data_IF_752270963161
#
_entry.id   IF_752270963161
#
_cell.length_a   1.000
_cell.length_b   1.000
_cell.length_c   1.000
_cell.angle_alpha   90.00
_cell.angle_beta   90.00
_cell.angle_gamma   90.00
#
_symmetry.space_group_name_H-M   'P 1'
#
loop_
_entity.id
_entity.type
_entity.pdbx_description
1 polymer ?
#
# COMPACT_ATOMS: atom_id res chain seq x y z
N UNK A 1 34.28 9.08 -26.12
CA UNK A 1 33.60 9.33 -25.43
C UNK A 1 32.03 8.74 -25.22
N UNK A 2 31.91 7.41 -25.45
CA UNK A 2 30.64 7.15 -25.67
C UNK A 2 30.36 6.04 -24.14
N UNK A 3 31.90 5.31 -24.85
CA UNK A 3 31.14 4.12 -23.23
C UNK A 3 31.09 4.50 -21.68
N UNK A 4 31.71 5.73 -21.50
CA UNK A 4 31.02 6.24 -19.91
C UNK A 4 29.74 7.01 -20.28
N UNK A 5 28.77 6.66 -21.44
CA UNK A 5 27.59 7.10 -21.04
C UNK A 5 26.91 6.08 -21.55
N UNK A 6 27.44 5.34 -22.19
CA UNK A 6 26.49 3.62 -22.05
C UNK A 6 26.46 2.91 -20.58
N UNK A 7 27.74 2.78 -19.91
CA UNK A 7 27.80 2.63 -18.79
C UNK A 7 26.77 3.33 -17.74
N UNK A 8 26.69 4.75 -17.86
CA UNK A 8 25.93 5.54 -16.58
C UNK A 8 24.57 5.23 -17.33
N UNK A 9 23.89 4.91 -18.57
CA UNK A 9 22.85 4.81 -18.80
C UNK A 9 22.31 3.48 -18.56
N UNK A 10 23.19 2.34 -18.16
CA UNK A 10 22.82 1.13 -17.68
C UNK A 10 22.91 1.38 -15.90
N UNK A 11 23.33 1.97 -15.34
CA UNK A 11 23.48 2.15 -14.19
C UNK A 11 22.32 2.83 -14.00
N UNK A 12 21.70 3.88 -14.59
CA UNK A 12 20.39 4.13 -14.22
C UNK A 12 18.95 3.32 -14.60
N UNK A 13 19.08 2.78 -15.69
CA UNK A 13 18.55 1.85 -16.07
C UNK A 13 17.96 0.70 -15.21
N UNK A 14 19.41 0.28 -14.71
CA UNK A 14 19.32 -0.59 -13.03
C UNK A 14 18.71 -0.05 -12.02
N UNK A 15 18.50 1.08 -11.67
CA UNK A 15 18.65 2.10 -10.45
C UNK A 15 16.81 1.84 -10.50
N UNK A 16 16.24 2.27 -11.84
CA UNK A 16 15.05 2.21 -11.81
C UNK A 16 14.13 0.90 -11.96
N UNK A 17 14.55 0.39 -12.37
CA UNK A 17 14.60 -1.03 -12.06
C UNK A 17 14.15 -1.57 -10.56
N UNK A 18 15.39 -1.56 -9.68
CA UNK A 18 15.35 -1.30 -8.54
C UNK A 18 14.15 -0.96 -7.71
N UNK A 19 13.98 0.35 -8.14
CA UNK A 19 12.93 1.04 -7.75
C UNK A 19 11.61 0.65 -7.73
N UNK A 20 10.96 0.51 -9.49
CA UNK A 20 10.28 -0.13 -9.49
C UNK A 20 9.74 -1.49 -9.05
N UNK A 21 10.98 -2.34 -8.56
CA UNK A 21 10.29 -3.90 -7.91
C UNK A 21 10.08 -3.56 -6.81
N UNK A 22 11.15 -2.69 -5.89
CA UNK A 22 10.68 -2.50 -4.86
C UNK A 22 9.31 -2.25 -4.63
N UNK A 23 8.89 -0.93 -5.45
CA UNK A 23 7.39 -0.16 -5.08
C UNK A 23 6.28 -1.44 -5.65
N UNK A 24 6.95 -2.44 -6.30
CA UNK A 24 5.59 -3.46 -6.57
C UNK A 24 5.61 -4.19 -5.44
N UNK A 25 6.23 -4.89 -4.75
CA UNK A 25 6.69 -5.63 -3.42
C UNK A 25 5.78 -4.38 -2.94
N UNK A 26 5.86 -3.12 -2.35
CA UNK A 26 5.09 -2.46 -1.39
C UNK A 26 3.56 -2.85 -1.95
N UNK A 27 3.11 -2.76 -2.98
CA UNK A 27 1.80 -2.85 -3.46
C UNK A 27 0.92 -4.28 -3.52
N UNK A 28 2.25 -5.26 -3.39
CA UNK A 28 1.64 -6.69 -3.31
C UNK A 28 1.34 -6.65 -1.84
N UNK A 29 2.47 -6.18 -0.62
CA UNK A 29 2.40 -6.85 0.39
C UNK A 29 1.89 -5.39 0.90
N UNK A 30 1.07 -4.59 0.40
CA UNK A 30 0.10 -3.53 0.87
C UNK A 30 -1.11 -4.65 1.77
N UNK A 31 -1.03 -4.71 3.06
CA UNK A 31 -2.00 -5.13 3.82
C UNK A 31 -3.65 -4.84 3.79
N UNK A 32 -4.44 -5.37 3.64
CA UNK A 32 -6.01 -4.96 2.73
C UNK A 32 -6.47 -6.05 3.54
N UNK A 33 -7.51 -4.75 4.63
CA UNK A 33 -8.89 -5.34 5.77
C UNK A 33 -9.55 -5.69 4.73
N UNK A 34 -10.62 -6.59 4.78
CA UNK A 34 -12.03 -7.18 4.07
C UNK A 34 -12.92 -6.67 5.47
N UNK A 35 -13.61 -5.84 4.75
CA UNK A 35 -14.71 -5.84 5.56
C UNK A 35 -15.95 -6.67 5.17
N UNK A 36 -16.54 -7.19 7.02
CA UNK A 36 -17.15 -8.73 7.19
C UNK A 36 -18.40 -8.37 6.41
N UNK A 37 -19.32 -6.89 6.52
CA UNK A 37 -20.04 -6.66 6.12
C UNK A 37 -20.57 -6.66 4.59
N UNK A 38 -19.94 -6.19 4.02
CA UNK A 38 -19.97 -6.09 2.70
C UNK A 38 -18.98 -6.56 1.36
N UNK A 39 -18.09 -7.19 2.37
CA UNK A 39 -16.80 -7.90 1.39
C UNK A 39 -15.38 -6.67 0.98
N UNK A 40 -16.19 -5.88 1.05
CA UNK A 40 -15.24 -4.37 0.58
C UNK A 40 -14.13 -4.50 0.80
N UNK A 41 -12.61 -4.48 0.38
CA UNK A 41 -11.28 -4.64 -0.01
C UNK A 41 -10.86 -3.30 0.72
N UNK A 42 -10.33 -3.00 1.76
CA UNK A 42 -9.65 -1.28 2.41
C UNK A 42 -8.69 -1.72 2.98
N UNK A 43 -7.38 -0.28 2.12
CA UNK A 43 -6.03 -0.31 2.26
C UNK A 43 -5.78 0.04 3.62
N UNK A 44 -4.38 -0.50 3.89
CA UNK A 44 -3.94 -0.51 5.97
C UNK A 44 -4.10 0.83 5.82
N UNK A 45 -4.33 1.56 6.48
CA UNK A 45 -4.42 2.77 7.44
C UNK A 45 -5.44 3.77 6.50
N UNK A 46 -6.38 3.33 5.47
CA UNK A 46 -7.75 3.62 5.47
C UNK A 46 -8.62 3.87 6.63
N UNK A 47 -9.65 4.99 6.61
CA UNK A 47 -11.11 4.71 7.21
C UNK A 47 -12.45 5.04 6.55
N UNK A 48 -13.03 3.97 7.17
CA UNK A 48 -14.21 4.32 6.63
C UNK A 48 -15.35 3.99 7.30
N UNK A 49 -16.63 4.75 6.99
CA UNK A 49 -17.77 4.42 8.06
C UNK A 49 -18.77 3.60 7.14
N UNK A 50 -19.42 2.69 8.15
CA UNK A 50 -20.11 1.73 7.38
C UNK A 50 -21.22 1.16 8.23
N UNK A 51 -22.58 1.12 8.19
CA UNK A 51 -23.41 0.76 9.45
C UNK A 51 -23.85 0.50 10.54
N UNK A 52 -22.76 -0.30 10.70
CA UNK A 52 -22.77 -0.84 12.17
C UNK A 52 -21.45 -0.58 12.96
N UNK A 53 -20.95 0.16 12.05
CA UNK A 53 -19.49 0.92 12.90
C UNK A 53 -19.20 2.57 13.11
N UNK A 54 -19.11 3.27 13.90
CA UNK A 54 -19.05 4.29 13.50
C UNK A 54 -17.91 5.29 12.53
N UNK A 55 -16.44 4.41 12.82
CA UNK A 55 -15.33 4.74 12.23
C UNK A 55 -15.10 3.32 12.49
N UNK A 56 -14.72 2.96 11.33
CA UNK A 56 -13.66 1.52 10.85
C UNK A 56 -11.83 1.95 10.38
N UNK A 57 -11.40 1.81 11.13
CA UNK A 57 -9.90 1.88 10.57
C UNK A 57 -9.09 0.54 10.22
N UNK A 58 -8.19 0.12 9.09
CA UNK A 58 -7.50 -0.78 8.87
C UNK A 58 -6.07 -0.57 9.65
N UNK A 59 -5.76 -1.11 10.43
CA UNK A 59 -4.58 -1.37 11.16
C UNK A 59 -3.75 -2.45 11.13
N UNK A 60 -2.22 -2.48 10.70
CA UNK A 60 -1.55 -3.85 10.96
C UNK A 60 -2.30 -5.26 10.22
N UNK A 61 -3.22 -4.85 9.19
CA UNK A 61 -4.28 -6.30 8.66
C UNK A 61 -5.20 -6.62 9.79
N UNK A 62 -5.66 -5.71 10.94
CA UNK A 62 -7.04 -6.00 11.22
C UNK A 62 -7.73 -4.77 11.06
N UNK A 63 -9.00 -5.05 10.97
CA UNK A 63 -10.19 -4.13 11.15
C UNK A 63 -10.34 -3.63 12.56
N UNK A 64 -9.93 -2.62 13.24
CA UNK A 64 -10.45 -2.23 14.38
C UNK A 64 -11.28 -0.92 14.28
N UNK A 65 -12.42 -1.01 15.57
CA UNK A 65 -13.37 -0.16 15.87
C UNK A 65 -12.90 0.92 16.54
N UNK A 66 -12.82 2.25 16.51
CA UNK A 66 -12.85 3.51 17.54
C UNK A 66 -14.04 3.97 18.38
N UNK A 67 -14.26 3.33 19.56
CA UNK A 67 -15.51 3.71 20.01
C UNK A 67 -15.16 5.19 20.88
N UNK A 68 -14.43 5.40 20.54
CA UNK A 68 -13.83 7.10 21.24
C UNK A 68 -15.02 8.26 20.78
N UNK A 69 -15.89 8.27 19.30
CA UNK A 69 -16.52 9.30 19.19
C UNK A 69 -17.64 9.35 19.59
N UNK A 70 -17.70 8.85 20.60
CA UNK A 70 -19.08 9.85 21.49
C UNK A 70 -18.82 10.32 22.50
#
# INVERSE_FOLDING_TARGET
MVILNDVVLIFCLACFLCMLYFLLILLLWAKHCVDGYDNSKHPMGSTWTKGRCIRCICSLGQMDFNRNDI
#
